data_IF_653176895437
#
_entry.id   IF_653176895437
#
_cell.length_a   1.000
_cell.length_b   1.000
_cell.length_c   1.000
_cell.angle_alpha   90.00
_cell.angle_beta   90.00
_cell.angle_gamma   90.00
#
_symmetry.space_group_name_H-M   'P 1'
#
loop_
_entity.id
_entity.type
_entity.pdbx_description
1 polymer ?
#
# COMPACT_ATOMS: atom_id res chain seq x y z
N UNK A 1 -19.87 16.36 21.66
CA UNK A 1 -20.94 15.49 20.98
C UNK A 1 -21.80 16.28 20.41
N UNK A 2 -21.87 16.01 18.72
CA UNK A 2 -23.06 16.31 18.08
C UNK A 2 -23.73 15.35 17.80
N UNK A 3 -25.60 15.48 17.73
CA UNK A 3 -26.11 14.55 16.55
C UNK A 3 -26.88 15.52 15.98
N UNK A 4 -26.93 15.08 14.64
CA UNK A 4 -27.66 15.43 13.91
C UNK A 4 -28.10 14.43 12.80
N UNK A 5 -30.18 15.23 12.18
CA UNK A 5 -31.33 14.09 11.89
C UNK A 5 -31.14 14.22 10.21
N UNK A 6 -30.68 14.10 8.94
CA UNK A 6 -31.09 14.11 8.26
C UNK A 6 -32.26 13.06 7.07
N UNK A 7 -32.55 13.24 6.18
CA UNK A 7 -33.46 12.63 5.89
C UNK A 7 -32.53 12.12 4.40
N UNK A 8 -33.23 10.86 4.23
CA UNK A 8 -32.41 10.19 2.82
C UNK A 8 -32.77 10.53 1.51
N UNK A 9 -32.28 9.92 0.37
CA UNK A 9 -31.08 9.30 0.60
C UNK A 9 -29.72 9.99 0.01
N UNK A 10 -28.73 9.64 0.81
CA UNK A 10 -26.92 9.60 0.95
C UNK A 10 -27.14 8.73 -0.26
N UNK A 11 -25.91 8.87 -0.94
CA UNK A 11 -25.26 7.39 -2.01
C UNK A 11 -24.86 6.28 -1.68
N UNK A 12 -25.94 5.49 -2.20
CA UNK A 12 -25.92 3.93 -1.79
C UNK A 12 -24.27 3.37 -2.11
N UNK A 13 -23.04 3.39 -1.03
CA UNK A 13 -22.13 3.01 -1.58
C UNK A 13 -22.11 1.34 -1.11
N UNK A 14 -22.18 0.66 -2.65
CA UNK A 14 -22.32 -0.39 -2.88
C UNK A 14 -21.47 -1.48 -2.74
N UNK A 15 -19.80 -0.80 -2.35
CA UNK A 15 -18.69 -1.40 -1.86
C UNK A 15 -18.69 -1.62 -0.33
N UNK A 16 -19.22 -0.73 0.58
CA UNK A 16 -19.23 -0.42 1.69
C UNK A 16 -19.82 -2.23 2.44
N UNK A 17 -21.24 -2.28 1.64
CA UNK A 17 -22.27 -3.14 1.97
C UNK A 17 -21.99 -4.81 1.30
N UNK A 18 -21.14 -4.69 0.67
CA UNK A 18 -20.46 -6.22 -0.14
C UNK A 18 -19.57 -6.29 1.09
N UNK A 19 -18.60 -5.66 1.59
CA UNK A 19 -17.73 -5.86 2.22
C UNK A 19 -18.22 -6.04 3.62
N UNK A 20 -19.31 -5.57 4.09
CA UNK A 20 -19.51 -5.84 5.59
C UNK A 20 -20.88 -6.98 5.62
N UNK A 21 -21.15 -7.44 4.22
CA UNK A 21 -22.14 -8.46 4.11
C UNK A 21 -20.73 -10.12 4.76
N UNK A 22 -19.67 -9.81 4.33
CA UNK A 22 -18.84 -11.04 4.71
C UNK A 22 -18.86 -11.48 6.39
N UNK A 23 -19.03 -10.73 7.14
CA UNK A 23 -19.32 -10.84 8.64
C UNK A 23 -20.72 -10.62 9.46
N UNK A 24 -21.49 -9.59 7.87
CA UNK A 24 -22.97 -9.62 8.14
C UNK A 24 -23.76 -10.05 7.01
N UNK A 25 -24.26 -11.27 7.01
CA UNK A 25 -24.99 -11.36 5.62
C UNK A 25 -26.19 -10.60 5.36
N UNK A 26 -26.91 -9.86 6.10
CA UNK A 26 -27.91 -9.41 5.98
C UNK A 26 -27.57 -7.56 5.94
N UNK A 27 -26.11 -7.47 5.75
CA UNK A 27 -26.02 -5.69 5.62
C UNK A 27 -26.73 -5.52 4.53
N UNK A 28 -26.86 -5.86 3.36
CA UNK A 28 -27.25 -5.15 2.27
C UNK A 28 -29.03 -5.04 2.04
N UNK A 29 -29.46 -5.60 3.23
CA UNK A 29 -30.92 -5.87 2.68
C UNK A 29 -31.30 -5.21 4.08
N UNK A 30 -30.51 -4.97 5.05
CA UNK A 30 -31.09 -4.02 6.30
C UNK A 30 -30.32 -2.55 6.18
N UNK A 31 -29.32 -2.25 5.16
CA UNK A 31 -28.96 -0.82 4.15
C UNK A 31 -30.02 -0.38 3.63
N UNK A 32 -30.65 -1.50 2.92
CA UNK A 32 -31.81 -0.79 2.02
C UNK A 32 -33.08 -0.70 2.38
N UNK A 33 -33.35 -0.51 3.68
CA UNK A 33 -34.76 -0.26 4.77
C UNK A 33 -34.13 1.14 5.44
N UNK A 34 -33.50 2.00 4.93
CA UNK A 34 -32.96 3.14 5.93
C UNK A 34 -33.82 4.27 5.53
N UNK A 35 -34.18 5.34 6.25
CA UNK A 35 -35.11 6.02 5.92
C UNK A 35 -34.48 7.36 6.14
N UNK A 36 -33.34 7.42 7.73
CA UNK A 36 -32.60 8.33 7.84
C UNK A 36 -31.20 8.40 8.06
N UNK A 37 -30.96 9.66 8.56
CA UNK A 37 -29.29 8.97 8.95
C UNK A 37 -29.15 10.02 10.38
N UNK A 38 -28.67 9.12 11.14
CA UNK A 38 -27.91 9.67 12.65
C UNK A 38 -26.52 10.16 12.32
N UNK A 39 -26.14 11.14 12.21
CA UNK A 39 -24.88 11.93 12.40
C UNK A 39 -24.29 12.07 13.72
N UNK A 40 -23.27 10.96 14.24
CA UNK A 40 -22.61 11.43 15.24
C UNK A 40 -21.39 11.79 15.16
N UNK A 41 -20.98 12.96 15.83
CA UNK A 41 -19.77 13.51 15.63
C UNK A 41 -19.07 14.07 16.86
N UNK A 42 -17.66 14.12 17.25
CA UNK A 42 -17.44 14.36 18.45
C UNK A 42 -16.96 16.28 17.75
N UNK A 43 -17.94 16.83 18.18
CA UNK A 43 -17.18 18.48 18.12
C UNK A 43 -16.19 18.88 18.84
N UNK A 44 -15.17 19.27 18.71
CA UNK A 44 -14.20 20.05 19.56
C UNK A 44 -15.15 21.26 20.77
N UNK A 45 -14.70 20.63 21.60
CA UNK A 45 -15.17 21.85 22.90
C UNK A 45 -15.24 23.28 22.55
N UNK A 46 -16.81 23.96 22.73
CA UNK A 46 -16.86 24.84 22.66
C UNK A 46 -15.90 25.41 23.18
N UNK A 47 -15.67 27.03 22.63
CA UNK A 47 -14.32 27.56 23.12
C UNK A 47 -14.68 28.34 24.50
N UNK A 48 -14.55 27.59 25.61
CA UNK A 48 -14.39 27.93 27.21
C UNK A 48 -13.40 27.91 27.47
N UNK A 49 -12.46 28.94 27.86
CA UNK A 49 -11.52 29.41 27.93
C UNK A 49 -11.01 28.83 29.46
N UNK A 50 -10.14 27.32 29.68
CA UNK A 50 -10.05 26.64 30.79
C UNK A 50 -9.52 25.66 30.05
N UNK A 51 -7.97 25.20 29.83
CA UNK A 51 -7.42 24.13 29.99
C UNK A 51 -7.88 22.73 29.84
N UNK A 52 -8.63 22.16 29.10
CA UNK A 52 -9.18 21.15 28.54
C UNK A 52 -8.13 20.68 26.98
N UNK A 53 -7.03 19.72 27.67
CA UNK A 53 -6.23 19.09 26.43
C UNK A 53 -7.19 18.73 25.17
N UNK A 54 -7.17 19.00 24.05
CA UNK A 54 -8.04 18.38 23.01
C UNK A 54 -7.65 16.67 23.08
N UNK A 55 -8.86 16.05 22.59
CA UNK A 55 -8.99 14.38 22.63
C UNK A 55 -7.97 13.91 21.74
N UNK A 56 -7.46 13.04 21.60
CA UNK A 56 -6.32 12.49 20.72
C UNK A 56 -7.27 11.89 19.68
N UNK A 57 -7.30 11.37 18.49
CA UNK A 57 -7.98 10.49 17.92
C UNK A 57 -8.72 9.01 18.29
N UNK A 58 -8.08 8.35 19.26
CA UNK A 58 -7.87 7.39 19.72
C UNK A 58 -9.27 7.77 21.07
N UNK A 59 -8.94 8.59 21.48
CA UNK A 59 -9.94 8.92 22.65
C UNK A 59 -11.47 8.62 22.57
N UNK A 60 -11.41 10.20 21.09
CA UNK A 60 -12.32 10.58 20.59
C UNK A 60 -13.34 9.25 19.75
N UNK A 61 -12.23 8.02 19.11
CA UNK A 61 -13.02 6.92 18.61
C UNK A 61 -13.91 6.26 19.80
N UNK A 62 -13.22 6.00 21.11
CA UNK A 62 -13.13 4.88 22.22
C UNK A 62 -14.76 6.31 22.65
N UNK A 63 -14.73 7.38 22.81
CA UNK A 63 -16.18 7.87 23.37
C UNK A 63 -17.32 8.09 22.73
N UNK A 64 -16.94 8.54 20.62
CA UNK A 64 -17.76 7.98 19.68
C UNK A 64 -18.00 6.76 19.75
N UNK A 65 -17.71 5.76 19.76
CA UNK A 65 -18.31 3.80 20.08
C UNK A 65 -19.51 3.68 21.36
N UNK A 66 -18.06 4.31 22.52
CA UNK A 66 -19.33 4.35 23.29
C UNK A 66 -21.00 5.15 23.46
N UNK A 67 -20.85 5.89 22.69
CA UNK A 67 -22.42 7.13 23.08
C UNK A 67 -23.23 6.51 21.75
N UNK A 68 -22.42 6.04 20.54
CA UNK A 68 -23.35 5.51 19.78
C UNK A 68 -23.94 3.91 20.23
N UNK A 69 -23.16 3.18 20.84
CA UNK A 69 -23.92 2.51 21.31
C UNK A 69 -25.07 2.47 22.07
N UNK A 70 -24.95 3.45 22.67
CA UNK A 70 -25.78 3.96 24.00
C UNK A 70 -27.21 4.43 22.91
N UNK A 71 -26.89 5.07 21.62
CA UNK A 71 -27.76 5.73 21.10
C UNK A 71 -28.69 4.68 20.41
N UNK A 72 -27.96 3.39 19.64
CA UNK A 72 -28.24 2.38 19.38
C UNK A 72 -29.43 1.74 20.13
N UNK A 73 -28.76 1.36 21.24
CA UNK A 73 -29.59 0.82 22.31
C UNK A 73 -30.52 1.14 22.21
N UNK A 74 -30.94 2.67 22.70
CA UNK A 74 -32.01 3.15 22.96
C UNK A 74 -33.10 3.57 21.66
N UNK A 75 -32.60 3.25 20.52
CA UNK A 75 -33.35 3.46 19.00
C UNK A 75 -33.14 2.17 18.61
N UNK A 76 -34.54 1.29 18.86
CA UNK A 76 -34.74 -0.23 17.92
C UNK A 76 -35.23 0.35 16.34
N UNK A 77 -35.27 1.26 15.79
CA UNK A 77 -35.16 1.38 14.34
C UNK A 77 -33.67 1.49 13.56
N UNK A 78 -32.43 1.55 14.26
CA UNK A 78 -31.21 1.99 14.00
C UNK A 78 -30.94 0.64 13.06
N UNK A 79 -30.82 0.63 11.52
CA UNK A 79 -30.60 -0.10 11.01
C UNK A 79 -28.97 -1.37 10.40
N UNK A 80 -28.28 0.16 10.83
CA UNK A 80 -26.73 -0.04 10.86
C UNK A 80 -25.95 1.18 10.96
N UNK A 81 -25.02 0.86 11.62
CA UNK A 81 -23.77 1.58 12.05
C UNK A 81 -22.82 2.17 11.26
N UNK A 82 -22.42 2.94 10.81
CA UNK A 82 -21.28 3.42 9.59
C UNK A 82 -20.12 4.33 10.48
N UNK A 83 -19.55 3.47 10.34
CA UNK A 83 -17.73 4.63 10.97
C UNK A 83 -17.10 4.67 9.80
N UNK A 84 -16.91 6.05 9.72
CA UNK A 84 -16.31 6.61 9.08
C UNK A 84 -16.49 6.57 6.96
N UNK A 85 -17.60 6.43 7.02
CA UNK A 85 -17.99 6.06 5.23
C UNK A 85 -17.70 4.69 5.10
N UNK A 86 -16.17 4.07 5.67
CA UNK A 86 -15.59 3.10 5.19
C UNK A 86 -16.11 1.71 6.01
N UNK A 87 -16.55 1.17 7.02
CA UNK A 87 -16.95 0.36 7.44
C UNK A 87 -18.02 0.60 8.52
N UNK A 88 -19.30 -0.68 7.99
CA UNK A 88 -20.19 -0.60 8.31
C UNK A 88 -20.73 -2.07 9.18
N UNK A 89 -20.91 -2.07 10.38
CA UNK A 89 -21.72 -2.82 11.17
C UNK A 89 -23.19 -2.75 11.43
N UNK A 90 -23.67 -4.34 11.99
CA UNK A 90 -24.76 -4.42 12.14
C UNK A 90 -25.04 -3.57 13.67
N UNK A 91 -26.14 -3.02 13.65
CA UNK A 91 -27.05 -2.70 15.39
C UNK A 91 -26.15 -3.42 16.55
N UNK A 92 -25.99 -4.95 16.34
CA UNK A 92 -26.05 -5.94 17.76
C UNK A 92 -24.77 -5.48 17.74
N UNK A 93 -23.96 -6.17 16.68
CA UNK A 93 -22.61 -6.07 16.86
C UNK A 93 -21.90 -4.63 17.60
N UNK A 94 -22.48 -3.52 16.75
CA UNK A 94 -22.36 -2.35 17.64
C UNK A 94 -22.37 -2.44 19.37
N UNK A 95 -23.41 -2.52 19.49
CA UNK A 95 -24.20 -2.51 21.08
C UNK A 95 -23.25 -3.45 22.10
N UNK A 96 -22.86 -4.51 21.62
CA UNK A 96 -22.13 -5.88 22.31
C UNK A 96 -20.61 -5.16 22.36
N UNK A 97 -20.20 -5.04 21.52
CA UNK A 97 -18.64 -4.43 21.43
C UNK A 97 -17.97 -3.01 21.71
N UNK A 98 -19.45 -2.28 21.85
CA UNK A 98 -19.17 -0.94 22.47
C UNK A 98 -19.40 -0.59 24.02
N UNK A 99 -19.72 -1.93 24.87
CA UNK A 99 -19.23 -1.62 26.11
C UNK A 99 -18.04 -1.91 26.74
N UNK A 100 -17.04 -2.53 25.71
CA UNK A 100 -15.26 -2.83 26.01
C UNK A 100 -15.24 -1.33 24.99
N UNK A 101 -15.69 -0.46 24.78
CA UNK A 101 -14.80 0.80 24.20
C UNK A 101 -13.71 1.29 24.56
N UNK A 102 -13.46 1.24 25.74
CA UNK A 102 -12.21 1.83 26.71
C UNK A 102 -11.19 0.55 26.94
N UNK A 103 -11.62 -0.55 26.89
CA UNK A 103 -10.77 -2.08 26.61
C UNK A 103 -9.87 -1.97 26.05
N UNK A 104 -8.32 -2.36 26.53
CA UNK A 104 -7.05 -2.71 25.66
C UNK A 104 -7.26 -4.25 25.06
N UNK A 105 -6.52 -4.35 24.04
CA UNK A 105 -6.59 -5.35 23.75
C UNK A 105 -5.80 -6.38 24.70
N UNK A 106 -6.80 -7.66 24.25
CA UNK A 106 -7.42 -7.96 22.94
C UNK A 106 -9.02 -7.55 22.96
N UNK A 107 -9.24 -6.74 23.88
CA UNK A 107 -11.44 -6.58 23.98
C UNK A 107 -11.29 -5.07 23.25
N UNK A 108 -10.99 -4.56 22.95
CA UNK A 108 -10.89 -3.62 22.18
C UNK A 108 -11.23 -3.68 21.18
N UNK A 109 -12.96 -2.81 21.37
CA UNK A 109 -13.77 -2.68 19.66
C UNK A 109 -12.95 -2.86 18.36
N UNK A 110 -11.56 -2.66 18.52
CA UNK A 110 -11.07 -2.41 16.72
C UNK A 110 -12.14 -2.47 15.39
N UNK A 111 -12.22 -3.80 15.76
CA UNK A 111 -13.43 -4.55 14.85
C UNK A 111 -14.69 -3.89 14.06
N UNK A 112 -14.79 -2.45 15.23
CA UNK A 112 -16.09 -1.40 14.83
C UNK A 112 -15.76 -0.46 14.07
N UNK A 113 -14.18 -0.32 14.11
CA UNK A 113 -13.84 0.98 13.41
C UNK A 113 -12.82 0.36 11.77
N UNK A 114 -11.99 -0.62 12.16
CA UNK A 114 -11.08 -1.05 10.42
C UNK A 114 -11.98 -2.29 10.24
N UNK A 115 -11.96 -2.77 8.96
CA UNK A 115 -11.95 -4.63 8.65
C UNK A 115 -10.66 -5.04 8.71
N UNK A 116 -10.42 -6.59 8.66
CA UNK A 116 -9.14 -6.81 8.47
C UNK A 116 -9.85 -7.86 7.21
N UNK A 117 -9.65 -8.09 5.97
CA UNK A 117 -9.56 -8.60 4.47
C UNK A 117 -8.87 -9.43 4.54
N UNK A 118 -8.71 -11.03 4.74
CA UNK A 118 -8.10 -12.21 4.02
C UNK A 118 -8.05 -11.99 2.39
N UNK A 119 -7.05 -12.50 1.98
CA UNK A 119 -6.67 -12.20 0.49
C UNK A 119 -6.05 -13.67 -0.07
N UNK A 120 -5.89 -14.24 -0.96
CA UNK A 120 -4.93 -14.80 -1.12
C UNK A 120 -4.41 -14.38 -2.25
N UNK A 121 -2.89 -14.55 -2.22
CA UNK A 121 -2.01 -13.93 -2.95
C UNK A 121 -1.14 -15.67 -3.70
N UNK A 122 -1.46 -16.28 -5.03
CA UNK A 122 -0.78 -17.33 -5.21
C UNK A 122 -0.87 -18.11 -4.44
N UNK A 123 -0.07 -18.88 -3.20
CA UNK A 123 -0.41 -19.50 -2.38
C UNK A 123 -0.28 -19.21 -1.12
N UNK A 124 -0.01 -18.17 -0.85
CA UNK A 124 0.07 -17.34 0.37
C UNK A 124 -1.39 -16.35 0.95
N UNK A 125 -1.33 -16.93 2.25
CA UNK A 125 -2.85 -16.26 2.66
C UNK A 125 -2.09 -15.16 3.39
N UNK A 126 -2.84 -13.78 2.80
CA UNK A 126 -2.67 -12.66 3.13
C UNK A 126 -3.62 -11.95 3.84
N UNK A 127 -3.52 -10.87 4.83
CA UNK A 127 -4.78 -9.77 4.62
C UNK A 127 -4.17 -8.07 4.96
N UNK A 128 -5.46 -7.59 4.94
CA UNK A 128 -5.02 -6.72 4.62
C UNK A 128 -5.97 -5.13 5.24
N UNK A 129 -5.82 -4.13 6.03
CA UNK A 129 -6.77 -3.41 6.94
C UNK A 129 -7.42 -2.35 5.97
N UNK A 130 -8.95 -1.80 6.32
CA UNK A 130 -9.49 -0.89 5.75
C UNK A 130 -9.67 -0.10 7.05
N UNK A 131 -9.96 1.43 6.97
CA UNK A 131 -9.98 1.78 8.35
C UNK A 131 -8.83 2.45 9.38
N UNK A 132 -8.24 1.46 8.95
CA UNK A 132 -6.75 1.75 10.33
C UNK A 132 -5.62 2.97 9.79
N UNK A 133 -5.92 3.61 8.69
CA UNK A 133 -4.99 4.88 8.16
C UNK A 133 -5.60 5.50 9.34
N UNK A 134 -7.01 6.00 9.85
CA UNK A 134 -7.48 6.57 10.60
C UNK A 134 -6.56 7.25 11.74
N UNK A 135 -6.58 6.16 12.21
CA UNK A 135 -5.12 6.20 13.50
C UNK A 135 -3.98 6.20 13.39
N UNK A 136 -3.52 5.72 12.30
CA UNK A 136 -1.90 5.42 12.13
C UNK A 136 -1.43 6.10 11.12
N UNK A 137 -2.07 6.64 10.11
CA UNK A 137 -1.59 7.42 8.36
C UNK A 137 -1.46 6.40 7.54
N UNK A 138 -1.71 4.97 8.00
CA UNK A 138 -1.50 3.48 6.84
C UNK A 138 -2.39 2.62 7.57
N UNK A 139 -2.78 1.84 6.42
CA UNK A 139 -3.39 0.39 6.47
C UNK A 139 -2.32 -0.17 6.59
N UNK A 140 -2.72 -1.74 6.95
CA UNK A 140 -1.68 -2.62 6.88
C UNK A 140 -1.68 -3.62 5.97
N UNK A 141 -1.01 -4.17 4.74
CA UNK A 141 -0.92 -5.49 3.59
C UNK A 141 0.35 -6.32 4.07
N UNK A 142 -0.31 -7.44 5.17
CA UNK A 142 0.36 -8.39 5.65
C UNK A 142 0.25 -9.64 4.55
N UNK A 143 1.74 -10.27 3.89
CA UNK A 143 1.44 -11.15 3.13
C UNK A 143 2.75 -12.08 3.61
N UNK A 144 2.78 -13.03 4.81
CA UNK A 144 4.05 -13.92 5.13
C UNK A 144 3.68 -15.22 4.74
N UNK A 145 4.27 -15.91 4.13
CA UNK A 145 4.74 -17.63 3.80
C UNK A 145 4.34 -18.23 4.85
N UNK A 146 3.58 -19.73 4.54
CA UNK A 146 3.45 -20.61 5.43
C UNK A 146 2.31 -20.40 6.33
N UNK A 147 1.39 -18.80 6.20
CA UNK A 147 0.36 -18.80 7.33
C UNK A 147 -0.74 -19.41 6.97
N UNK A 148 -1.69 -19.69 8.07
CA UNK A 148 -3.16 -19.96 7.36
C UNK A 148 -4.06 -18.51 7.83
N UNK A 149 -5.16 -18.59 7.54
CA UNK A 149 -5.69 -17.22 7.19
C UNK A 149 -6.16 -17.13 8.69
N UNK A 150 -6.26 -17.86 9.77
CA UNK A 150 -6.28 -17.14 11.59
C UNK A 150 -5.18 -16.90 12.05
N UNK A 151 -4.12 -17.57 12.08
CA UNK A 151 -3.16 -17.08 12.68
C UNK A 151 -2.62 -15.52 11.64
N UNK A 152 -2.51 -15.44 10.29
CA UNK A 152 -2.39 -14.20 9.92
C UNK A 152 -3.42 -12.88 9.88
N UNK A 153 -4.46 -13.39 10.15
CA UNK A 153 -5.78 -12.50 10.15
C UNK A 153 -5.57 -12.07 12.29
N UNK A 154 -4.96 -13.02 13.19
CA UNK A 154 -4.92 -12.30 14.21
C UNK A 154 -3.24 -11.56 14.69
N UNK A 155 -2.02 -11.92 13.64
CA UNK A 155 -1.29 -10.86 13.38
C UNK A 155 -1.53 -9.50 12.93
N UNK A 156 -2.18 -9.42 12.53
CA UNK A 156 -3.11 -8.16 11.49
C UNK A 156 -3.87 -7.15 12.66
N UNK A 157 -4.74 -8.07 13.56
CA UNK A 157 -5.78 -7.43 14.96
C UNK A 157 -4.45 -7.05 15.76
N UNK A 158 -3.29 -7.77 15.83
CA UNK A 158 -2.04 -7.21 17.76
C UNK A 158 -1.54 -5.97 16.71
N UNK A 159 -1.26 -5.99 15.37
CA UNK A 159 -0.31 -5.01 14.82
C UNK A 159 -1.39 -3.61 14.70
N UNK A 160 -2.55 -4.13 14.47
CA UNK A 160 -3.27 -2.67 14.65
C UNK A 160 -3.29 -1.94 15.59
N UNK A 161 -4.18 -3.34 16.87
CA UNK A 161 -4.54 -2.60 18.01
C UNK A 161 -2.78 -2.26 18.62
N UNK A 162 -1.74 -2.24 18.53
CA UNK A 162 -0.34 -1.81 18.89
C UNK A 162 -0.04 -0.54 17.75
N UNK A 163 -0.35 -0.31 16.77
CA UNK A 163 -0.81 1.15 16.09
C UNK A 163 -1.71 2.05 16.55
N UNK A 164 -2.44 1.70 17.07
CA UNK A 164 -3.91 2.33 17.24
C UNK A 164 -3.78 2.53 18.64
N UNK A 165 -2.75 2.22 19.22
CA UNK A 165 -2.16 2.37 20.98
C UNK A 165 -0.84 3.50 20.96
N UNK A 166 -0.12 3.22 20.01
CA UNK A 166 1.26 3.94 19.90
C UNK A 166 1.70 4.73 18.74
N UNK A 167 0.34 4.46 18.27
CA UNK A 167 1.24 5.15 16.54
C UNK A 167 2.10 4.70 15.83
N UNK A 168 2.24 5.48 14.42
CA UNK A 168 3.64 4.69 13.36
C UNK A 168 5.21 5.24 13.81
N UNK A 169 4.91 5.94 15.07
CA UNK A 169 6.01 6.76 15.19
C UNK A 169 6.98 5.87 16.07
N UNK A 170 6.37 4.74 17.39
CA UNK A 170 6.88 3.91 17.84
C UNK A 170 7.14 2.32 16.65
N UNK A 171 6.31 2.45 15.95
CA UNK A 171 6.38 1.23 15.44
C UNK A 171 7.49 0.78 14.51
N UNK A 172 7.23 -0.41 13.50
CA UNK A 172 8.51 -0.41 12.86
C UNK A 172 8.37 0.18 11.57
N UNK A 173 10.00 0.71 12.18
CA UNK A 173 10.26 1.54 10.42
C UNK A 173 10.59 0.99 9.15
N UNK A 174 10.26 1.38 7.81
CA UNK A 174 10.31 0.92 6.44
C UNK A 174 12.25 0.40 6.34
N UNK A 175 11.99 -0.51 5.99
CA UNK A 175 13.40 -1.45 6.01
C UNK A 175 13.65 -2.09 7.01
N UNK A 176 12.57 -1.96 8.03
CA UNK A 176 13.22 -3.18 9.26
C UNK A 176 13.08 -4.86 8.89
N UNK A 177 13.43 -6.03 9.44
CA UNK A 177 13.30 -7.05 9.01
C UNK A 177 13.24 -7.61 10.59
N UNK A 178 12.33 -8.79 11.10
CA UNK A 178 11.93 -9.25 11.95
C UNK A 178 12.14 -10.75 11.81
N UNK A 179 12.91 -11.13 12.39
CA UNK A 179 13.74 -12.64 12.79
C UNK A 179 12.48 -13.54 12.93
N UNK A 180 12.87 -14.76 12.72
CA UNK A 180 12.14 -16.22 12.68
C UNK A 180 11.41 -15.99 14.54
N UNK A 181 10.56 -16.41 14.17
CA UNK A 181 9.66 -16.61 15.73
C UNK A 181 9.19 -17.90 15.61
N UNK A 182 8.55 -18.40 16.63
CA UNK A 182 7.64 -19.69 16.81
C UNK A 182 6.49 -20.60 15.52
N UNK A 183 5.87 -18.85 15.20
CA UNK A 183 4.62 -19.23 14.01
C UNK A 183 5.58 -18.52 12.49
N UNK A 184 6.13 -18.03 12.53
CA UNK A 184 7.23 -17.68 11.54
C UNK A 184 8.62 -18.38 11.26
N UNK A 185 9.10 -19.08 10.89
CA UNK A 185 10.21 -19.78 10.71
C UNK A 185 10.99 -19.59 9.58
N UNK A 186 11.03 -17.98 9.40
CA UNK A 186 11.90 -17.21 8.42
C UNK A 186 11.94 -15.61 8.69
N UNK A 187 12.35 -14.84 7.68
CA UNK A 187 12.57 -13.69 7.98
C UNK A 187 11.59 -12.70 7.35
N UNK A 188 10.69 -11.61 8.34
CA UNK A 188 10.11 -10.84 7.51
C UNK A 188 10.42 -9.40 7.16
N UNK A 189 10.23 -8.96 6.21
CA UNK A 189 10.68 -7.33 6.12
C UNK A 189 9.45 -6.79 6.24
N UNK A 190 9.71 -5.33 6.51
CA UNK A 190 8.83 -4.42 6.71
C UNK A 190 9.21 -3.27 5.82
N UNK A 191 7.97 -2.57 4.72
CA UNK A 191 7.92 -1.79 4.10
C UNK A 191 6.83 -0.86 3.91
N UNK A 192 7.62 0.46 3.85
CA UNK A 192 5.85 1.79 3.92
C UNK A 192 6.00 2.03 2.26
N UNK A 193 5.10 1.33 1.72
CA UNK A 193 4.84 1.86 0.43
C UNK A 193 2.96 2.13 -0.06
N UNK A 194 2.77 2.22 -1.09
CA UNK A 194 1.67 2.15 -1.42
C UNK A 194 1.12 1.05 -1.52
N UNK A 195 -0.26 0.38 -1.37
CA UNK A 195 -0.63 -0.55 -2.03
C UNK A 195 -0.72 -1.23 -3.31
N UNK A 196 -0.40 -2.15 -3.87
CA UNK A 196 -0.79 -2.89 -4.44
C UNK A 196 -2.36 -3.28 -5.13
N UNK A 197 -2.92 -3.38 -3.79
CA UNK A 197 -4.88 -2.95 -4.08
C UNK A 197 -5.39 -1.48 -4.46
N UNK A 198 -4.43 -1.18 -4.35
CA UNK A 198 -5.04 1.14 -4.56
C UNK A 198 -6.14 1.61 -3.25
N UNK A 199 -5.65 0.63 -1.96
CA UNK A 199 -6.30 1.06 -0.72
C UNK A 199 -5.36 2.29 0.24
N UNK A 200 -4.68 3.13 -0.79
CA UNK A 200 -3.84 4.69 -0.05
C UNK A 200 -2.30 3.59 0.57
N UNK A 201 -1.71 4.27 1.39
CA UNK A 201 -0.17 4.16 1.85
C UNK A 201 -0.67 3.03 2.88
N UNK A 202 0.61 1.99 2.47
CA UNK A 202 0.52 0.63 3.80
C UNK A 202 2.01 0.77 4.26
N UNK A 203 1.73 0.05 5.28
CA UNK A 203 2.81 -1.00 6.25
C UNK A 203 2.93 -2.06 5.58
N UNK A 204 3.64 -3.16 4.65
CA UNK A 204 3.64 -4.13 4.35
C UNK A 204 4.42 -5.02 4.84
N UNK A 205 4.17 -6.45 5.05
CA UNK A 205 4.72 -7.12 5.96
C UNK A 205 4.96 -8.22 5.04
N UNK A 206 5.98 -9.22 4.64
CA UNK A 206 6.31 -9.86 3.57
C UNK A 206 8.05 -10.69 3.50
N UNK A 207 7.21 -11.88 3.41
CA UNK A 207 8.41 -13.26 3.45
C UNK A 207 9.96 -12.43 2.59
N UNK A 208 10.67 -12.39 3.31
CA UNK A 208 12.50 -11.90 2.49
C UNK A 208 12.59 -13.33 1.27
N UNK A 209 12.50 -14.34 2.27
CA UNK A 209 12.94 -15.47 1.39
C UNK A 209 11.81 -15.64 0.45
N UNK A 210 12.26 -16.03 -0.96
CA UNK A 210 11.27 -16.43 -1.57
C UNK A 210 10.60 -17.79 -1.94
N UNK A 211 10.53 -18.37 -0.45
CA UNK A 211 9.94 -20.07 -0.24
C UNK A 211 9.09 -20.17 -1.52
N UNK A 212 8.35 -19.90 -1.73
CA UNK A 212 7.03 -20.40 -2.53
C UNK A 212 7.37 -20.03 -4.19
N UNK A 213 8.78 -19.24 -4.18
CA UNK A 213 8.97 -19.27 -5.87
C UNK A 213 8.69 -18.22 -7.10
N UNK A 214 7.93 -17.42 -6.07
CA UNK A 214 6.58 -16.54 -6.62
C UNK A 214 7.87 -15.37 -7.15
N UNK A 215 9.52 -14.91 -6.68
CA UNK A 215 9.60 -13.50 -6.78
C UNK A 215 10.54 -14.34 -8.69
N UNK A 216 9.99 -13.32 -9.95
CA UNK A 216 10.45 -13.79 -11.17
C UNK A 216 11.70 -12.25 -11.69
N UNK A 217 12.84 -12.32 -11.86
CA UNK A 217 13.68 -11.40 -12.00
C UNK A 217 13.55 -10.78 -13.73
N UNK A 218 13.31 -9.51 -13.26
CA UNK A 218 12.65 -8.55 -14.85
C UNK A 218 13.87 -7.53 -14.95
N UNK A 219 14.11 -7.59 -16.28
CA UNK A 219 15.02 -6.14 -17.18
C UNK A 219 14.36 -4.73 -16.47
N UNK A 220 14.45 -4.00 -15.80
CA UNK A 220 14.50 -2.33 -15.74
C UNK A 220 14.10 -1.59 -17.19
N UNK A 221 15.14 -1.88 -17.71
CA UNK A 221 15.16 -1.52 -19.40
C UNK A 221 15.23 -2.91 -20.31
N UNK A 222 14.19 -2.93 -20.99
CA UNK A 222 14.09 -4.28 -21.60
C UNK A 222 15.27 -4.25 -23.02
N UNK A 223 15.52 -5.46 -23.29
CA UNK A 223 16.19 -5.66 -24.36
C UNK A 223 16.45 -4.92 -25.57
N UNK A 224 15.04 -4.71 -25.93
CA UNK A 224 14.24 -3.77 -27.35
C UNK A 224 14.72 -2.66 -27.02
N UNK A 225 14.64 -1.91 -25.64
CA UNK A 225 14.95 -0.38 -25.97
C UNK A 225 16.51 -0.12 -25.68
N UNK A 226 17.26 -1.80 -24.78
CA UNK A 226 19.04 -1.50 -25.02
C UNK A 226 19.46 -1.43 -26.23
N UNK A 227 18.71 -2.17 -27.42
CA UNK A 227 19.29 -2.49 -28.59
C UNK A 227 18.41 -1.47 -29.40
N UNK A 228 18.30 -0.49 -29.38
CA UNK A 228 17.39 0.36 -30.64
C UNK A 228 17.82 2.09 -29.91
N UNK A 229 18.40 2.30 -28.58
CA UNK A 229 18.17 3.72 -28.21
C UNK A 229 20.07 4.12 -28.23
N UNK A 230 20.37 4.79 -29.03
CA UNK A 230 21.55 5.34 -29.28
C UNK A 230 22.48 5.54 -28.29
N UNK A 231 22.07 6.21 -26.45
CA UNK A 231 22.77 5.73 -25.80
C UNK A 231 23.21 4.95 -25.39
N UNK A 232 22.61 3.72 -25.16
CA UNK A 232 22.72 2.32 -24.55
C UNK A 232 23.68 1.61 -25.56
N UNK A 233 23.37 1.90 -26.62
CA UNK A 233 24.02 1.27 -27.80
C UNK A 233 25.56 1.47 -27.77
N UNK A 234 26.08 3.10 -27.57
CA UNK A 234 27.21 3.36 -27.22
C UNK A 234 27.79 2.72 -25.85
N UNK A 235 27.56 3.07 -24.98
CA UNK A 235 27.25 2.70 -23.54
C UNK A 235 27.95 1.13 -23.88
N UNK A 236 27.09 0.63 -24.10
CA UNK A 236 27.38 -1.24 -24.28
C UNK A 236 28.52 -1.19 -25.22
N UNK A 237 28.96 -0.46 -26.02
CA UNK A 237 30.06 -0.52 -26.75
C UNK A 237 31.83 -0.53 -26.09
N UNK A 238 31.19 0.40 -25.04
CA UNK A 238 32.45 0.82 -23.93
C UNK A 238 32.52 -0.25 -22.71
N UNK A 239 31.39 -1.30 -22.83
CA UNK A 239 31.43 -1.88 -21.69
C UNK A 239 30.67 -0.97 -20.27
N UNK A 240 29.99 0.05 -20.44
CA UNK A 240 29.30 0.92 -19.49
C UNK A 240 27.80 0.28 -18.91
N UNK A 241 27.70 -0.20 -19.98
CA UNK A 241 25.70 -0.54 -19.62
C UNK A 241 25.78 -2.29 -20.69
N UNK A 242 25.11 -2.91 -19.82
CA UNK A 242 25.00 -4.31 -20.29
C UNK A 242 23.23 -4.54 -19.98
N UNK A 243 22.61 -4.68 -20.71
CA UNK A 243 21.15 -4.88 -20.46
C UNK A 243 20.81 -6.50 -19.34
N UNK A 244 21.81 -7.49 -19.67
CA UNK A 244 21.64 -8.61 -18.73
C UNK A 244 22.71 -8.46 -17.03
N UNK A 245 23.40 -7.19 -16.94
CA UNK A 245 23.71 -6.84 -15.51
C UNK A 245 22.91 -7.42 -14.52
N UNK A 246 23.24 -7.15 -13.41
CA UNK A 246 22.68 -7.13 -12.08
C UNK A 246 21.51 -6.01 -11.82
N UNK A 247 22.53 -4.63 -11.90
CA UNK A 247 22.11 -2.72 -12.11
C UNK A 247 20.69 -3.33 -13.26
N UNK A 248 20.59 -4.00 -13.86
CA UNK A 248 19.27 -3.65 -14.85
C UNK A 248 18.18 -4.49 -14.50
N UNK A 249 18.53 -5.36 -13.20
CA UNK A 249 17.41 -6.17 -13.08
C UNK A 249 16.53 -5.95 -12.43
N UNK A 250 15.68 -6.41 -11.60
CA UNK A 250 14.93 -6.46 -10.78
C UNK A 250 13.95 -7.44 -10.66
N UNK A 251 14.22 -7.63 -8.91
CA UNK A 251 13.46 -9.50 -8.73
C UNK A 251 11.67 -8.46 -7.95
N UNK A 252 10.51 -8.84 -9.03
CA UNK A 252 9.01 -8.50 -8.36
C UNK A 252 8.58 -10.00 -8.65
N UNK A 253 7.21 -10.09 -7.69
CA UNK A 253 6.35 -10.79 -7.20
C UNK A 253 5.57 -10.77 -8.41
N UNK A 254 5.03 -11.50 -9.40
CA UNK A 254 3.91 -11.15 -10.33
C UNK A 254 2.78 -11.01 -9.89
N UNK A 255 2.42 -11.82 -9.19
CA UNK A 255 1.11 -11.88 -8.52
C UNK A 255 0.68 -10.70 -7.86
N UNK A 256 1.60 -9.54 -7.60
CA UNK A 256 1.25 -7.96 -7.19
C UNK A 256 0.80 -7.24 -8.83
N UNK A 257 0.60 -8.04 -9.77
CA UNK A 257 0.35 -7.87 -10.98
C UNK A 257 -0.85 -8.54 -11.83
N UNK A 258 -1.88 -8.57 -12.54
CA UNK A 258 -2.94 -8.87 -13.11
C UNK A 258 -2.35 -10.47 -13.88
N UNK A 259 -1.14 -9.62 -14.86
CA UNK A 259 -0.89 -9.94 -16.14
C UNK A 259 1.02 -9.66 -15.87
N UNK A 260 1.38 -10.96 -17.30
CA UNK A 260 3.26 -10.41 -17.36
C UNK A 260 2.81 -9.65 -18.41
N UNK A 261 2.18 -9.06 -19.26
CA UNK A 261 1.91 -8.05 -19.66
C UNK A 261 2.74 -6.73 -19.54
N UNK A 262 3.90 -6.19 -19.77
CA UNK A 262 4.46 -4.91 -19.45
C UNK A 262 3.83 -3.64 -20.06
N UNK A 263 3.64 -2.84 -19.51
CA UNK A 263 3.03 -1.50 -19.65
C UNK A 263 3.75 -0.66 -21.08
N UNK A 264 3.16 -0.28 -21.74
CA UNK A 264 3.70 0.06 -22.82
C UNK A 264 3.97 1.49 -22.19
N UNK A 265 2.91 2.08 -21.38
CA UNK A 265 3.37 3.76 -20.90
C UNK A 265 4.65 3.32 -19.84
N UNK A 266 4.75 3.03 -19.35
CA UNK A 266 6.28 2.78 -18.46
C UNK A 266 7.53 2.39 -19.64
N UNK A 267 7.31 1.79 -20.61
CA UNK A 267 8.09 1.50 -22.01
C UNK A 267 8.56 3.36 -22.80
N UNK A 268 7.74 3.75 -22.79
CA UNK A 268 7.48 5.08 -23.35
C UNK A 268 8.23 6.08 -22.28
N UNK A 269 7.53 5.92 -21.18
CA UNK A 269 7.96 6.94 -20.11
C UNK A 269 9.90 6.50 -20.06
N UNK A 270 10.23 5.18 -19.81
CA UNK A 270 11.61 5.13 -19.88
C UNK A 270 12.78 5.83 -21.26
N UNK A 271 11.93 5.19 -22.43
CA UNK A 271 12.67 5.64 -23.52
C UNK A 271 12.86 7.65 -24.06
N UNK A 272 11.46 8.33 -23.13
CA UNK A 272 11.56 9.47 -23.16
C UNK A 272 12.51 9.79 -22.35
N UNK A 273 12.78 9.69 -20.91
CA UNK A 273 13.76 9.85 -19.95
C UNK A 273 15.37 10.04 -20.56
N UNK A 274 15.24 8.69 -21.50
CA UNK A 274 16.88 8.46 -22.17
C UNK A 274 16.82 9.26 -23.48
N UNK A 275 15.73 9.33 -23.81
CA UNK A 275 15.34 10.45 -24.86
C UNK A 275 16.08 11.66 -24.97
N UNK A 276 15.78 12.48 -23.40
CA UNK A 276 16.17 13.33 -22.81
C UNK A 276 17.33 13.66 -22.84
N UNK A 277 17.88 13.13 -22.21
CA UNK A 277 19.65 12.78 -21.77
C UNK A 277 20.80 12.88 -22.94
N UNK A 278 20.42 12.43 -24.05
CA UNK A 278 20.95 12.97 -25.05
C UNK A 278 20.52 13.70 -26.55
N UNK A 279 19.72 15.12 -25.84
CA UNK A 279 18.51 15.95 -26.07
C UNK A 279 19.67 17.24 -26.11
N UNK A 280 21.05 16.71 -25.64
CA UNK A 280 21.90 18.16 -25.18
C UNK A 280 23.15 18.13 -25.93
N UNK A 281 23.71 19.47 -26.38
CA UNK A 281 24.84 19.45 -26.64
C UNK A 281 26.13 19.17 -26.40
N UNK A 282 26.13 19.10 -24.64
CA UNK A 282 27.08 18.08 -24.57
C UNK A 282 27.61 16.88 -24.61
N UNK A 283 25.90 15.89 -24.59
CA UNK A 283 26.14 14.40 -25.29
C UNK A 283 26.60 14.24 -26.60
N UNK A 284 25.90 15.39 -27.55
CA UNK A 284 26.35 15.45 -28.94
C UNK A 284 27.80 15.54 -28.93
N UNK A 285 29.10 16.45 -28.23
CA UNK A 285 30.27 16.44 -28.14
C UNK A 285 30.91 14.95 -27.97
N UNK A 286 30.43 14.57 -27.02
CA UNK A 286 31.29 13.40 -26.19
C UNK A 286 30.66 12.07 -26.94
N UNK A 287 29.39 11.99 -27.78
CA UNK A 287 29.39 10.82 -28.68
C UNK A 287 30.49 10.92 -29.93
N UNK A 288 30.34 12.17 -30.17
CA UNK A 288 31.79 12.10 -31.40
C UNK A 288 32.78 11.90 -31.29
N UNK A 289 33.38 12.53 -29.94
CA UNK A 289 34.54 12.27 -29.60
C UNK A 289 34.81 10.65 -29.06
N UNK A 290 33.86 9.94 -28.33
CA UNK A 290 33.95 9.06 -28.01
C UNK A 290 33.71 7.64 -29.29
N UNK A 291 33.12 8.15 -30.71
CA UNK A 291 33.34 7.53 -31.58
C UNK A 291 34.78 7.87 -32.12
N UNK A 292 35.01 8.79 -31.93
CA UNK A 292 36.41 9.00 -33.08
C UNK A 292 37.38 8.19 -31.65
N UNK A 293 37.83 7.88 -30.71
CA UNK A 293 38.20 7.48 -29.76
C UNK A 293 38.07 5.73 -29.62
N UNK A 294 36.80 5.28 -30.14
CA UNK A 294 36.49 3.84 -30.39
C UNK A 294 37.03 3.58 -32.08
N UNK A 295 37.19 4.63 -33.28
CA UNK A 295 37.68 4.52 -34.67
C UNK A 295 39.21 4.37 -34.54
N UNK A 296 39.76 4.77 -33.16
CA UNK A 296 41.39 4.31 -32.74
C UNK A 296 41.55 3.36 -32.25
N UNK A 297 40.91 2.71 -31.97
CA UNK A 297 41.01 1.24 -31.21
C UNK A 297 40.71 1.44 -29.25
N UNK A 298 40.78 3.22 -28.91
CA UNK A 298 40.95 3.59 -27.78
C UNK A 298 39.71 3.42 -26.92
N UNK A 299 39.77 2.40 -26.56
CA UNK A 299 38.12 2.02 -25.74
C UNK A 299 38.68 2.64 -24.34
N UNK A 300 39.63 2.66 -23.14
CA UNK A 300 39.30 3.89 -21.63
C UNK A 300 39.02 5.59 -22.25
N UNK A 301 39.79 5.69 -23.02
CA UNK A 301 39.34 7.35 -23.42
C UNK A 301 37.52 7.04 -24.18
N UNK A 302 37.27 6.22 -25.02
CA UNK A 302 35.54 6.79 -24.98
C UNK A 302 34.70 6.62 -23.66
N UNK A 303 35.21 5.71 -23.00
CA UNK A 303 34.63 4.97 -21.18
C UNK A 303 34.66 6.35 -20.47
N UNK A 304 35.83 6.72 -20.73
CA UNK A 304 35.52 7.98 -19.39
C UNK A 304 35.48 9.38 -19.92
N UNK A 305 35.04 9.62 -21.14
CA UNK A 305 33.83 10.13 -22.27
C UNK A 305 32.94 9.93 -21.88
N UNK A 306 31.92 8.64 -22.22
CA UNK A 306 30.84 8.38 -21.64
C UNK A 306 30.57 7.95 -20.35
N UNK A 307 31.44 7.96 -19.61
CA UNK A 307 30.76 7.72 -17.86
C UNK A 307 29.80 8.81 -17.61
N UNK A 308 29.94 10.24 -17.73
CA UNK A 308 28.82 11.05 -16.79
C UNK A 308 27.36 10.42 -17.48
N UNK A 309 27.08 10.11 -18.92
CA UNK A 309 25.57 9.78 -18.85
C UNK A 309 25.07 7.83 -18.62
N UNK A 310 26.34 7.48 -18.03
CA UNK A 310 26.58 5.78 -17.99
C UNK A 310 26.00 6.24 -16.22
N UNK A 311 26.42 7.05 -15.66
CA UNK A 311 26.37 7.50 -14.19
C UNK A 311 24.89 7.89 -14.63
N UNK A 312 24.29 8.97 -15.35
CA UNK A 312 22.65 9.29 -15.35
C UNK A 312 21.65 7.84 -15.58
N UNK A 313 22.02 6.94 -16.56
CA UNK A 313 21.91 5.55 -17.14
C UNK A 313 21.31 4.95 -15.22
N UNK A 314 22.36 5.12 -14.83
CA UNK A 314 22.01 4.34 -13.15
C UNK A 314 21.36 4.69 -12.60
N UNK A 315 21.16 6.28 -12.58
CA UNK A 315 20.65 6.93 -11.26
C UNK A 315 19.17 6.42 -11.93
N UNK A 316 18.44 6.65 -13.20
CA UNK A 316 17.61 6.49 -13.77
C UNK A 316 16.85 5.31 -13.35
N UNK A 317 17.48 4.22 -13.53
CA UNK A 317 17.44 2.43 -13.16
C UNK A 317 17.49 2.54 -11.07
N UNK A 318 18.16 3.32 -10.39
CA UNK A 318 17.93 3.83 -9.28
C UNK A 318 16.22 3.95 -8.40
N UNK A 319 16.18 4.79 -9.35
CA UNK A 319 15.05 5.67 -9.18
C UNK A 319 13.59 4.65 -9.85
N UNK A 320 13.90 4.14 -10.48
CA UNK A 320 12.59 3.08 -11.24
C UNK A 320 13.05 2.24 -10.26
N UNK A 321 14.13 1.32 -10.04
CA UNK A 321 14.24 0.19 -8.84
C UNK A 321 12.91 1.01 -7.76
N UNK A 322 13.82 1.86 -7.33
CA UNK A 322 13.43 1.97 -6.22
C UNK A 322 11.25 2.54 -6.30
N UNK A 323 10.85 3.03 -7.61
CA UNK A 323 9.16 3.28 -7.47
C UNK A 323 8.89 1.89 -8.23
N UNK A 324 9.72 0.75 -8.22
CA UNK A 324 8.84 -0.09 -8.60
C UNK A 324 8.76 -1.29 -7.69
N UNK A 325 9.65 -1.04 -6.78
CA UNK A 325 9.67 -1.75 -5.31
C UNK A 325 8.83 -1.18 -4.39
N UNK A 326 8.20 0.45 -4.10
CA UNK A 326 7.72 0.73 -3.62
C UNK A 326 5.92 0.84 -3.97
N UNK A 327 6.00 0.21 -5.62
CA UNK A 327 4.90 -0.05 -5.94
C UNK A 327 3.81 1.50 -6.68
N UNK A 328 4.95 2.56 -6.47
CA UNK A 328 4.78 4.25 -7.05
C UNK A 328 4.82 3.90 -8.61
N UNK A 329 5.53 3.33 -9.07
CA UNK A 329 5.35 2.82 -10.48
C UNK A 329 5.45 0.98 -10.59
N UNK A 330 4.60 0.97 -11.92
CA UNK A 330 3.84 -0.02 -12.37
C UNK A 330 4.79 -0.58 -13.42
N UNK A 331 5.72 -1.61 -13.72
CA UNK A 331 6.08 -2.40 -14.60
C UNK A 331 5.10 -2.97 -16.04
N UNK A 332 4.59 -3.99 -14.95
CA UNK A 332 3.12 -4.65 -15.87
C UNK A 332 1.75 -4.15 -15.41
N UNK A 333 0.50 -4.63 -16.12
CA UNK A 333 -0.57 -4.32 -15.61
C UNK A 333 -1.15 -4.61 -14.41
N UNK A 334 -1.62 -3.35 -13.76
CA UNK A 334 -1.84 -3.44 -12.16
C UNK A 334 -3.38 -4.32 -12.05
N UNK A 335 -3.63 -4.64 -11.53
CA UNK A 335 -4.95 -6.12 -10.66
C UNK A 335 -6.24 -4.75 -11.05
N UNK A 336 -6.65 -4.96 -11.63
CA UNK A 336 -8.27 -3.95 -11.34
C UNK A 336 -8.30 -4.03 -9.99
N UNK A 337 -9.28 -3.58 -9.49
CA UNK A 337 -9.87 -3.66 -8.02
C UNK A 337 -10.93 -4.52 -8.63
N UNK A 338 -10.65 -6.21 -7.56
CA UNK A 338 -11.74 -6.83 -7.86
C UNK A 338 -12.88 -6.17 -7.30
N UNK A 339 -13.83 -6.07 -7.58
CA UNK A 339 -15.61 -5.70 -6.65
C UNK A 339 -15.59 -7.45 -6.60
N UNK A 340 -15.94 -7.72 -5.72
CA UNK A 340 -15.76 -8.50 -4.52
C UNK A 340 -16.67 -10.05 -5.33
#
# INVERSE_FOLDING_TARGET
MTILLMSAPIPFDQQLWERASWLWPEAFRAAGRHRAHLIVAPMGSAESKTERKPLGFVENAQLATAIVGAVVAAMPGVVAVVWQGNVARSPEMWIDQSRSAFASYPDQPFALWMEIVPYLSGKTIGALTIGLSAFAGREIEFEVDGLDQRTATGRVAQLSSYFIARGLDDGPKSGAVFEADSEIDHRVAVLHRNSRFKIGPVISFSSLDDRSGRTKTFPIIPVAIARDHPLLVMLSKVGLFDPGQAENQIRLRPDHYQSEVRLESFDKGLSRALSGMIATDDYAEAETNARRALTNGDIPPAEAILQPWADEVRQLQLAIRLGLTLCDMSMFLPAPLHSP
#
